data_IF_719069027444
#
_entry.id   IF_719069027444
#
_cell.length_a   1.000
_cell.length_b   1.000
_cell.length_c   1.000
_cell.angle_alpha   90.00
_cell.angle_beta   90.00
_cell.angle_gamma   90.00
#
_symmetry.space_group_name_H-M   'P 1'
#
loop_
_entity.id
_entity.type
_entity.pdbx_description
1 polymer ?
#
# COMPACT_ATOMS: atom_id res chain seq x y z
N UNK A 1 -0.64 -5.28 21.29
CA UNK A 1 -0.30 -3.93 21.05
C UNK A 1 -1.26 -2.66 21.97
N UNK A 2 -0.30 -1.42 21.89
CA UNK A 2 -1.65 -0.45 22.69
C UNK A 2 -2.25 0.42 21.81
N UNK A 3 -3.00 1.51 22.49
CA UNK A 3 -4.03 2.49 21.41
C UNK A 3 -3.26 2.93 20.13
N UNK A 4 -1.64 3.33 20.85
CA UNK A 4 -0.89 4.05 19.88
C UNK A 4 -0.50 3.31 18.85
N UNK A 5 0.11 2.11 18.89
CA UNK A 5 0.34 0.69 18.23
C UNK A 5 -1.21 0.88 16.71
N UNK A 6 -2.26 0.80 17.22
CA UNK A 6 -3.93 0.60 16.01
C UNK A 6 -3.68 2.04 15.49
N UNK A 7 -3.75 3.10 16.01
CA UNK A 7 -3.58 4.48 15.37
C UNK A 7 -2.82 4.19 14.20
N UNK A 8 -1.84 4.38 14.46
CA UNK A 8 -0.34 4.00 13.55
C UNK A 8 -0.96 3.41 12.55
N UNK A 9 -1.38 2.02 12.48
CA UNK A 9 -1.95 1.00 11.34
C UNK A 9 -3.21 1.36 11.05
N UNK A 10 -3.80 2.60 11.45
CA UNK A 10 -4.86 2.79 10.86
C UNK A 10 -4.26 4.18 10.11
N UNK A 11 -3.63 4.83 10.37
CA UNK A 11 -3.07 5.93 9.39
C UNK A 11 -2.26 5.33 8.12
N UNK A 12 -1.59 4.28 8.50
CA UNK A 12 -1.04 3.79 7.05
C UNK A 12 -2.01 2.82 6.52
N UNK A 13 -3.04 2.41 6.84
CA UNK A 13 -3.78 2.53 5.94
C UNK A 13 -4.59 3.47 5.12
N UNK A 14 -4.87 4.47 5.66
CA UNK A 14 -5.46 5.82 5.02
C UNK A 14 -4.37 5.63 3.89
N UNK A 15 -3.12 6.03 3.89
CA UNK A 15 -2.23 6.36 2.99
C UNK A 15 -2.72 5.34 1.83
N UNK A 16 -2.56 4.58 2.03
CA UNK A 16 -2.51 2.60 1.16
C UNK A 16 -3.96 3.22 0.36
N UNK A 17 -5.19 3.75 0.51
CA UNK A 17 -6.42 4.16 0.29
C UNK A 17 -6.11 5.53 -0.16
N UNK A 18 -5.56 6.18 0.42
CA UNK A 18 -5.54 7.49 -0.48
C UNK A 18 -4.90 7.44 -2.09
N UNK A 19 -3.43 6.65 -1.71
CA UNK A 19 -3.21 5.74 -2.88
C UNK A 19 -4.02 5.63 -4.09
N UNK A 20 -4.80 4.47 -3.51
CA UNK A 20 -5.63 4.17 -4.43
C UNK A 20 -6.79 4.63 -4.91
N UNK A 21 -7.22 5.84 -4.38
CA UNK A 21 -7.72 6.95 -4.99
C UNK A 21 -7.27 7.96 -5.96
N UNK A 22 -5.68 8.40 -5.94
CA UNK A 22 -5.09 9.26 -6.70
C UNK A 22 -4.76 8.11 -8.12
N UNK A 23 -4.63 6.85 -8.03
CA UNK A 23 -4.45 6.06 -9.06
C UNK A 23 -5.84 5.53 -9.72
N UNK A 24 -7.07 5.73 -9.13
CA UNK A 24 -8.50 5.56 -9.42
C UNK A 24 -8.71 6.96 -9.92
N UNK A 25 -8.90 7.93 -10.17
CA UNK A 25 -8.52 9.52 -10.56
C UNK A 25 -7.97 9.02 -11.87
N UNK A 26 -7.10 8.20 -12.55
CA UNK A 26 -6.14 8.73 -13.54
C UNK A 26 -7.65 8.24 -14.67
N UNK A 27 -9.02 8.03 -14.34
CA UNK A 27 -10.14 7.33 -15.44
C UNK A 27 -10.38 8.32 -15.65
N UNK A 28 -10.24 9.80 -15.42
CA UNK A 28 -11.18 10.77 -15.74
C UNK A 28 -9.71 11.97 -15.74
N UNK A 29 -9.69 12.70 -17.47
CA UNK A 29 -8.87 13.79 -17.39
C UNK A 29 -9.06 14.70 -16.11
N UNK A 30 -10.46 14.76 -15.38
CA UNK A 30 -10.49 16.03 -14.67
C UNK A 30 -9.60 15.47 -13.43
N UNK A 31 -9.41 14.46 -12.96
CA UNK A 31 -8.80 13.85 -12.18
C UNK A 31 -7.36 13.46 -11.97
N UNK A 32 -6.73 13.21 -13.14
CA UNK A 32 -5.67 12.58 -13.33
C UNK A 32 -4.41 13.64 -12.98
N UNK A 33 -4.35 14.58 -12.24
CA UNK A 33 -3.27 15.46 -12.10
C UNK A 33 -2.36 14.51 -11.06
N UNK A 34 -3.02 14.54 -9.96
CA UNK A 34 -2.17 13.24 -8.82
C UNK A 34 -2.02 12.48 -9.00
N UNK A 35 -2.37 11.69 -10.13
CA UNK A 35 -1.36 10.27 -10.61
C UNK A 35 -0.15 10.58 -11.54
N UNK A 36 -0.47 11.64 -12.17
CA UNK A 36 0.64 12.58 -12.94
C UNK A 36 1.46 13.16 -12.12
N UNK A 37 1.19 13.81 -11.05
CA UNK A 37 2.60 14.57 -9.66
C UNK A 37 2.99 12.94 -9.21
N UNK A 38 2.56 12.01 -8.39
CA UNK A 38 2.93 10.80 -8.21
C UNK A 38 3.77 10.69 -9.27
N UNK A 39 3.52 9.75 -10.77
CA UNK A 39 4.45 9.17 -11.55
C UNK A 39 5.54 10.43 -11.89
N UNK A 40 5.71 11.15 -11.84
CA UNK A 40 6.71 12.35 -12.17
C UNK A 40 7.48 12.39 -11.33
N UNK A 41 6.83 12.13 -9.78
CA UNK A 41 7.98 11.77 -8.35
C UNK A 41 9.12 10.58 -8.02
N UNK A 42 8.09 10.09 -8.60
CA UNK A 42 9.12 8.61 -8.64
C UNK A 42 10.10 8.05 -9.98
N UNK A 43 10.53 9.62 -10.57
CA UNK A 43 11.03 8.92 -11.59
C UNK A 43 9.80 8.91 -13.05
N UNK A 44 8.98 8.27 -13.39
CA UNK A 44 8.30 7.71 -14.39
C UNK A 44 7.22 8.39 -15.03
N UNK A 45 8.05 9.92 -15.38
CA UNK A 45 6.57 10.72 -15.88
C UNK A 45 5.43 10.11 -17.13
N UNK A 46 4.23 10.27 -16.78
CA UNK A 46 3.40 9.72 -17.47
C UNK A 46 3.35 10.28 -19.01
N UNK A 47 2.68 9.85 -19.96
CA UNK A 47 2.68 10.63 -21.30
C UNK A 47 1.55 11.38 -20.95
N UNK A 48 1.84 12.39 -22.73
CA UNK A 48 0.47 13.69 -22.70
C UNK A 48 0.22 13.41 -23.82
N UNK A 49 -1.00 13.12 -24.57
CA UNK A 49 -2.28 12.45 -23.79
C UNK A 49 -1.94 11.25 -23.14
N UNK A 50 -2.54 10.97 -22.07
CA UNK A 50 -3.11 9.99 -21.03
C UNK A 50 -3.53 8.76 -22.18
N UNK A 51 -2.97 7.60 -22.98
CA UNK A 51 -3.85 6.36 -23.33
C UNK A 51 -5.09 5.91 -22.55
N UNK A 52 -5.96 5.63 -23.73
CA UNK A 52 -7.56 5.14 -22.98
C UNK A 52 -6.90 3.63 -21.96
N UNK A 53 -6.02 2.97 -22.71
CA UNK A 53 -5.37 1.45 -22.03
C UNK A 53 -4.66 1.81 -20.64
N UNK A 54 -4.00 2.97 -20.46
CA UNK A 54 -3.35 3.23 -19.39
C UNK A 54 -4.51 3.85 -18.11
N UNK A 55 -4.97 4.68 -18.73
CA UNK A 55 -6.54 5.24 -18.16
C UNK A 55 -7.02 4.20 -17.27
N UNK A 56 -7.54 3.22 -18.03
CA UNK A 56 -8.14 2.02 -17.39
C UNK A 56 -6.87 1.18 -16.57
N UNK A 57 -5.97 0.74 -17.11
CA UNK A 57 -4.99 0.20 -15.92
C UNK A 57 -4.72 1.01 -14.86
N UNK A 58 -4.77 2.04 -14.79
CA UNK A 58 -4.15 2.76 -13.48
C UNK A 58 -5.62 2.65 -12.47
N UNK A 59 -6.76 3.09 -13.41
CA UNK A 59 -7.88 3.57 -12.32
C UNK A 59 -8.06 1.77 -12.13
N UNK A 60 -8.28 0.51 -12.52
CA UNK A 60 -8.23 -1.03 -12.41
C UNK A 60 -6.87 -0.95 -11.15
N UNK A 61 -5.80 -0.70 -11.09
CA UNK A 61 -5.05 -0.59 -10.49
C UNK A 61 -5.40 0.16 -9.08
N UNK A 62 -5.51 1.81 -8.68
CA UNK A 62 -6.37 2.08 -8.07
C UNK A 62 -7.34 1.23 -7.06
N UNK A 63 -8.71 0.79 -7.99
CA UNK A 63 -9.65 -0.16 -7.39
C UNK A 63 -9.03 -1.62 -6.85
N UNK A 64 -8.01 -2.03 -7.29
CA UNK A 64 -7.70 -3.20 -6.48
C UNK A 64 -6.90 -2.54 -5.02
N UNK A 65 -5.73 -1.86 -5.49
CA UNK A 65 -5.42 -1.21 -3.89
C UNK A 65 -6.23 -0.97 -2.67
N UNK A 66 -7.53 -0.22 -3.57
CA UNK A 66 -8.53 0.08 -2.13
C UNK A 66 -9.03 -1.24 -1.68
N UNK A 67 -9.74 -2.09 -2.86
CA UNK A 67 -10.43 -3.42 -2.25
C UNK A 67 -9.06 -4.10 -1.28
N UNK A 68 -7.67 -4.17 -1.72
CA UNK A 68 -6.57 -4.89 -1.14
C UNK A 68 -6.44 -3.61 0.46
N UNK A 69 -6.87 -2.44 0.85
CA UNK A 69 -6.57 -1.70 1.90
C UNK A 69 -7.81 -2.04 2.66
N UNK A 70 -8.43 -2.34 2.03
CA UNK A 70 -9.95 -2.44 3.30
C UNK A 70 -10.00 -4.29 3.51
N UNK A 71 -9.37 -4.81 2.76
CA UNK A 71 -8.93 -6.71 3.03
C UNK A 71 -8.22 -6.33 4.18
N UNK A 72 -6.80 -5.81 4.06
CA UNK A 72 -5.94 -5.65 5.08
C UNK A 72 -6.47 -5.07 6.27
N UNK A 73 -7.47 -4.19 6.14
CA UNK A 73 -8.05 -3.35 7.45
C UNK A 73 -8.59 -4.10 8.13
N UNK A 74 -10.09 -4.93 7.72
CA UNK A 74 -10.68 -5.86 8.02
C UNK A 74 -9.89 -7.19 8.74
N UNK A 75 -8.33 -7.86 8.33
CA UNK A 75 -7.58 -8.16 8.80
C UNK A 75 -6.97 -7.88 10.10
N UNK A 76 -6.78 -6.12 10.41
CA UNK A 76 -5.94 -5.59 10.96
C UNK A 76 -7.24 -6.07 12.51
N UNK A 77 -8.36 -5.62 12.02
CA UNK A 77 -9.59 -5.39 13.22
C UNK A 77 -9.88 -7.05 13.90
N UNK A 78 -10.09 -8.20 12.99
CA UNK A 78 -9.63 -9.41 13.40
C UNK A 78 -8.63 -9.90 14.35
N UNK A 79 -7.34 -9.44 13.68
CA UNK A 79 -6.07 -9.45 14.71
C UNK A 79 -6.00 -8.76 15.94
N UNK A 80 -6.85 -7.63 15.87
CA UNK A 80 -6.72 -6.81 17.24
C UNK A 80 -8.14 -7.45 18.49
N UNK A 81 -9.09 -7.74 17.66
CA UNK A 81 -9.95 -9.06 18.50
C UNK A 81 -9.67 -10.45 18.90
N UNK A 82 -8.51 -10.88 18.09
CA UNK A 82 -8.17 -11.95 18.79
C UNK A 82 -6.96 -11.66 20.09
N UNK A 83 -7.48 -12.54 21.46
CA UNK A 83 -6.37 -12.40 22.61
C UNK A 83 -5.77 -12.83 22.49
N UNK A 84 -5.58 -14.46 22.10
CA UNK A 84 -4.90 -15.34 22.33
C UNK A 84 -3.87 -16.05 21.66
N UNK A 85 -4.21 -15.68 20.18
CA UNK A 85 -3.94 -16.52 19.08
C UNK A 85 -3.63 -15.31 17.99
N UNK A 86 -3.35 -14.07 18.00
CA UNK A 86 -3.15 -12.61 17.23
C UNK A 86 -1.93 -13.27 16.60
N UNK A 87 -0.67 -13.58 17.02
CA UNK A 87 0.42 -14.17 16.32
C UNK A 87 0.58 -14.77 15.15
N UNK A 88 -0.17 -15.56 15.06
CA UNK A 88 -0.75 -16.40 13.49
C UNK A 88 -1.37 -15.33 13.03
N UNK A 89 -2.43 -14.70 12.96
CA UNK A 89 -2.77 -13.89 11.88
C UNK A 89 -1.82 -12.64 11.45
N UNK A 90 -0.95 -12.14 12.83
CA UNK A 90 0.51 -10.98 12.14
C UNK A 90 1.02 -11.74 11.33
N UNK A 91 1.81 -12.84 11.71
CA UNK A 91 2.12 -13.67 10.77
C UNK A 91 1.66 -13.69 9.16
N UNK A 92 0.82 -13.95 9.20
CA UNK A 92 -0.02 -13.99 7.55
C UNK A 92 0.11 -12.87 7.43
N UNK A 93 -0.38 -11.70 7.62
CA UNK A 93 -0.47 -10.38 7.43
C UNK A 93 0.82 -9.95 6.81
N UNK A 94 1.90 -10.10 7.78
CA UNK A 94 3.16 -9.53 7.45
C UNK A 94 3.90 -10.29 6.46
N UNK A 95 3.59 -11.24 6.54
CA UNK A 95 4.01 -12.36 4.72
C UNK A 95 3.11 -11.90 3.59
N UNK A 96 2.12 -11.49 4.02
CA UNK A 96 1.03 -10.73 2.79
C UNK A 96 1.78 -9.45 2.21
N UNK A 97 1.76 -8.42 2.97
CA UNK A 97 2.66 -7.29 3.14
C UNK A 97 4.31 -7.49 2.13
N UNK A 98 5.53 -8.34 3.15
CA UNK A 98 6.47 -8.64 2.67
C UNK A 98 6.31 -9.14 1.36
N UNK A 99 5.24 -10.00 0.64
CA UNK A 99 5.45 -10.73 -0.33
C UNK A 99 5.14 -9.37 -1.07
N UNK A 100 4.35 -8.66 -1.08
CA UNK A 100 4.15 -7.61 -2.26
C UNK A 100 5.09 -6.76 -2.40
N UNK A 101 5.99 -6.37 -1.12
CA UNK A 101 6.78 -5.24 -0.69
C UNK A 101 7.99 -6.02 -1.82
N UNK A 102 8.61 -6.93 -2.06
CA UNK A 102 9.35 -7.88 -2.53
C UNK A 102 9.05 -7.68 -3.83
N UNK A 103 7.86 -8.50 -4.30
CA UNK A 103 7.50 -8.40 -5.81
C UNK A 103 7.26 -7.40 -7.18
N UNK A 104 6.50 -5.92 -6.07
CA UNK A 104 6.70 -4.70 -6.32
C UNK A 104 7.99 -4.13 -7.04
N UNK A 105 8.74 -4.21 -5.65
CA UNK A 105 10.16 -3.45 -5.33
C UNK A 105 10.84 -3.80 -7.09
N UNK A 106 10.98 -5.65 -6.92
CA UNK A 106 12.26 -5.78 -7.86
C UNK A 106 11.44 -6.06 -9.41
N UNK A 107 10.41 -5.94 -9.84
CA UNK A 107 9.91 -5.33 -10.68
C UNK A 107 10.09 -3.65 -11.11
N UNK A 108 9.85 -3.00 -10.02
CA UNK A 108 10.20 -1.39 -9.64
C UNK A 108 11.41 -1.58 -10.48
N UNK A 109 12.48 -1.86 -9.86
CA UNK A 109 14.18 -1.94 -9.92
C UNK A 109 14.35 -2.93 -11.31
N UNK A 110 13.82 -3.65 -11.89
CA UNK A 110 13.83 -4.13 -13.01
C UNK A 110 13.69 -3.58 -14.44
N UNK A 111 12.08 -2.76 -14.27
CA UNK A 111 11.46 -0.98 -15.01
C UNK A 111 12.03 -0.02 -15.29
N UNK A 112 13.38 -0.16 -14.33
CA UNK A 112 13.78 1.54 -14.18
C UNK A 112 13.06 2.49 -13.21
N UNK A 113 12.60 1.90 -12.75
CA UNK A 113 12.11 3.16 -12.14
C UNK A 113 12.15 2.36 -10.43
N UNK A 114 13.52 2.52 -10.02
CA UNK A 114 14.22 2.17 -8.49
C UNK A 114 13.17 3.18 -7.53
N UNK A 115 13.46 4.75 -7.75
CA UNK A 115 12.20 5.34 -6.78
C UNK A 115 11.35 4.85 -6.14
N UNK A 116 10.73 4.45 -7.10
CA UNK A 116 9.07 3.39 -6.36
C UNK A 116 9.79 2.33 -5.22
N UNK A 117 10.52 1.74 -5.26
CA UNK A 117 11.32 0.88 -4.28
C UNK A 117 11.66 1.53 -3.20
N UNK A 118 12.24 2.90 -3.02
CA UNK A 118 12.30 3.55 -1.83
C UNK A 118 10.82 3.99 -1.46
N UNK A 119 9.90 4.51 -1.95
CA UNK A 119 8.95 4.31 -1.28
C UNK A 119 7.29 3.25 -0.31
N UNK A 120 7.92 2.23 -1.44
CA UNK A 120 7.80 0.93 -1.02
C UNK A 120 8.13 0.44 0.18
N UNK A 121 9.66 0.54 0.29
CA UNK A 121 10.42 0.41 1.67
C UNK A 121 10.33 1.63 2.59
N UNK A 122 10.10 2.71 2.67
CA UNK A 122 9.24 3.51 3.63
C UNK A 122 7.62 3.14 4.06
N UNK A 123 6.72 2.56 3.15
CA UNK A 123 5.36 2.24 3.43
C UNK A 123 5.62 0.89 4.57
N UNK A 124 6.64 -0.21 3.88
CA UNK A 124 7.19 -1.49 4.56
C UNK A 124 7.36 -1.07 5.84
N UNK A 125 8.59 0.23 6.29
CA UNK A 125 8.76 0.32 7.47
C UNK A 125 7.64 1.04 8.64
N UNK A 126 7.06 1.81 8.10
CA UNK A 126 6.22 2.57 8.59
C UNK A 126 4.74 1.58 8.89
N UNK A 127 4.87 -0.13 8.33
CA UNK A 127 4.18 -1.09 8.76
C UNK A 127 4.58 -1.87 9.63
N UNK A 128 5.91 -2.31 9.72
CA UNK A 128 7.32 -3.28 10.62
C UNK A 128 7.17 -2.45 11.76
N UNK A 129 7.29 -0.90 11.97
CA UNK A 129 8.02 -0.52 13.18
C UNK A 129 6.81 -0.73 14.54
N UNK A 130 5.28 -0.29 14.26
CA UNK A 130 4.41 -0.86 15.17
C UNK A 130 4.40 -2.37 15.00
N UNK A 131 4.55 -2.92 14.44
CA UNK A 131 4.60 -4.71 14.49
C UNK A 131 5.42 -5.84 15.26
N UNK A 132 6.78 -4.99 15.10
CA UNK A 132 7.99 -5.44 15.79
C UNK A 132 7.89 -4.48 17.37
N UNK A 133 7.80 -3.35 17.51
CA UNK A 133 7.72 -2.81 18.78
C UNK A 133 6.46 -2.89 19.79
N UNK A 134 5.56 -3.62 18.75
CA UNK A 134 4.66 -4.20 19.77
C UNK A 134 4.67 -5.61 20.35
N UNK A 135 5.15 -6.47 19.88
CA UNK A 135 5.62 -7.59 19.85
C UNK A 135 4.35 -8.60 19.16
N UNK A 136 3.81 -8.12 18.25
CA UNK A 136 2.49 -8.83 17.76
C UNK A 136 3.16 -10.26 16.80
N UNK A 137 4.16 -10.59 16.90
CA UNK A 137 4.47 -11.63 16.05
C UNK A 137 4.59 -12.77 17.75
N UNK A 138 5.13 -12.56 18.19
CA UNK A 138 5.08 -13.18 19.27
C UNK A 138 4.22 -13.81 20.08
N UNK A 139 3.50 -13.42 20.28
CA UNK A 139 1.98 -13.13 20.88
C UNK A 139 0.64 -13.71 20.49
#
# INVERSE_FOLDING_TARGET
MTAFHRTWLNLWLLLVIGFGLILAGAALPATEAPVRLFYALVGAPLPSPLGAELRFTLALLGAVTLGWALTIHAAFQAAFALRTDAAATWRRITFAILAWYVIDSALSVALGVPLNAVSNTVLLVAYLLPILRSRALQR
#
